data_IF_734485475635
#
_entry.id   IF_734485475635
#
_cell.length_a   1.000
_cell.length_b   1.000
_cell.length_c   1.000
_cell.angle_alpha   90.00
_cell.angle_beta   90.00
_cell.angle_gamma   90.00
#
_symmetry.space_group_name_H-M   'P 1'
#
loop_
_entity.id
_entity.type
_entity.pdbx_description
1 polymer ?
#
# COMPACT_ATOMS: atom_id res chain seq x y z
N UNK A 1 -66.84 6.09 -24.74
CA UNK A 1 -65.48 7.06 -25.37
C UNK A 1 -64.67 7.33 -24.51
N UNK A 2 -63.87 6.50 -24.14
CA UNK A 2 -62.75 6.82 -22.70
C UNK A 2 -61.61 6.20 -23.55
N UNK A 3 -60.21 7.18 -23.55
CA UNK A 3 -58.75 6.45 -23.69
C UNK A 3 -58.16 5.61 -22.94
N UNK A 4 -57.81 4.97 -23.21
CA UNK A 4 -56.74 3.86 -22.19
C UNK A 4 -55.29 4.43 -21.86
N UNK A 5 -54.84 4.16 -20.57
CA UNK A 5 -53.55 4.60 -20.18
C UNK A 5 -52.55 3.26 -20.71
N UNK A 6 -51.79 3.90 -21.20
CA UNK A 6 -50.69 3.09 -21.62
C UNK A 6 -49.39 4.06 -21.52
N UNK A 7 -48.82 3.92 -20.14
CA UNK A 7 -47.20 4.11 -19.96
C UNK A 7 -46.80 4.01 -18.78
N UNK A 8 -46.86 2.56 -18.74
CA UNK A 8 -45.68 2.64 -17.18
C UNK A 8 -44.38 2.87 -17.29
N UNK A 9 -44.01 3.90 -16.37
CA UNK A 9 -42.78 4.07 -15.95
C UNK A 9 -41.29 3.83 -15.82
N UNK A 10 -41.06 2.27 -16.69
CA UNK A 10 -40.24 1.08 -16.28
C UNK A 10 -39.14 1.54 -17.33
N UNK A 11 -38.45 2.16 -17.72
CA UNK A 11 -37.67 2.01 -18.94
C UNK A 11 -36.31 3.64 -18.69
N UNK A 12 -36.16 3.08 -17.15
CA UNK A 12 -34.37 3.97 -17.07
C UNK A 12 -33.62 3.39 -15.61
N UNK A 13 -33.90 2.00 -15.08
CA UNK A 13 -32.93 1.31 -14.30
C UNK A 13 -31.53 0.88 -15.22
N UNK A 14 -30.67 1.96 -16.07
CA UNK A 14 -29.82 1.85 -16.18
C UNK A 14 -28.69 1.13 -14.76
N UNK A 15 -28.74 -0.06 -14.41
CA UNK A 15 -27.92 -0.63 -13.98
C UNK A 15 -26.50 -0.04 -14.14
N UNK A 16 -25.63 0.73 -13.20
CA UNK A 16 -24.21 0.73 -13.51
C UNK A 16 -23.26 -0.34 -13.92
N UNK A 17 -22.61 -0.09 -14.97
CA UNK A 17 -22.05 -1.02 -16.01
C UNK A 17 -21.00 -1.68 -14.61
N UNK A 18 -21.23 -3.00 -14.73
CA UNK A 18 -19.68 -3.59 -13.96
C UNK A 18 -18.70 -3.19 -14.33
N UNK A 19 -18.26 -2.58 -13.54
CA UNK A 19 -16.14 -2.84 -13.82
C UNK A 19 -15.71 -4.02 -13.39
N UNK A 20 -14.75 -3.88 -14.56
CA UNK A 20 -14.01 -4.53 -14.59
C UNK A 20 -12.68 -5.40 -13.50
N UNK A 21 -12.62 -7.14 -13.21
CA UNK A 21 -11.88 -7.01 -12.20
C UNK A 21 -10.75 -6.47 -12.76
N UNK A 22 -9.88 -6.48 -11.81
CA UNK A 22 -8.51 -5.68 -11.89
C UNK A 22 -7.22 -6.90 -11.45
N UNK A 23 -7.00 -7.72 -11.17
CA UNK A 23 -5.37 -8.11 -11.64
C UNK A 23 -4.05 -7.71 -11.81
N UNK A 24 -3.25 -7.73 -10.63
CA UNK A 24 -2.00 -7.28 -10.36
C UNK A 24 -0.97 -8.03 -10.30
N UNK A 25 -0.17 -8.76 -11.24
CA UNK A 25 0.97 -9.22 -11.03
C UNK A 25 2.37 -8.41 -10.50
N UNK A 26 2.60 -7.90 -9.47
CA UNK A 26 3.66 -7.31 -8.94
C UNK A 26 4.94 -8.04 -8.29
N UNK A 27 6.13 -7.67 -8.72
CA UNK A 27 7.08 -8.30 -9.11
C UNK A 27 8.42 -7.20 -7.83
N UNK A 28 9.65 -8.07 -7.43
CA UNK A 28 10.77 -7.04 -6.89
C UNK A 28 10.98 -6.53 -7.53
N UNK A 29 11.35 -6.98 -9.11
CA UNK A 29 12.62 -6.83 -10.21
C UNK A 29 11.97 -7.18 -11.21
N UNK A 30 12.90 -6.73 -12.35
CA UNK A 30 12.46 -7.26 -13.70
C UNK A 30 13.07 -8.40 -13.83
N UNK A 31 12.56 -9.57 -15.02
CA UNK A 31 13.08 -11.06 -15.01
C UNK A 31 12.87 -12.13 -13.27
N UNK A 32 11.72 -11.08 -12.98
CA UNK A 32 11.17 -12.46 -11.80
C UNK A 32 10.16 -13.61 -12.48
N UNK A 33 9.40 -13.04 -13.32
CA UNK A 33 8.77 -13.91 -14.67
C UNK A 33 7.08 -13.76 -14.15
N UNK A 34 6.71 -12.54 -14.01
CA UNK A 34 5.63 -11.78 -14.27
C UNK A 34 4.53 -12.26 -15.12
N UNK A 35 5.31 -11.49 -16.55
CA UNK A 35 4.80 -11.68 -17.77
C UNK A 35 4.68 -13.14 -17.70
N UNK A 36 5.38 -14.11 -17.80
CA UNK A 36 5.41 -15.73 -17.49
C UNK A 36 4.18 -16.18 -16.94
N UNK A 37 4.21 -15.51 -15.89
CA UNK A 37 2.85 -16.15 -14.42
C UNK A 37 1.46 -15.69 -14.61
N UNK A 38 1.26 -14.22 -15.65
CA UNK A 38 0.05 -13.90 -15.98
C UNK A 38 -0.26 -15.13 -17.30
N UNK A 39 0.51 -15.07 -18.32
CA UNK A 39 0.07 -15.82 -19.59
C UNK A 39 -0.27 -17.36 -19.00
N UNK A 40 0.65 -17.98 -18.01
CA UNK A 40 -0.09 -19.18 -17.52
C UNK A 40 -1.19 -19.52 -16.93
N UNK A 41 -1.27 -18.35 -16.61
CA UNK A 41 -2.97 -18.37 -15.64
C UNK A 41 -4.44 -18.13 -16.89
N UNK A 42 -4.01 -17.02 -17.51
CA UNK A 42 -4.97 -16.79 -18.71
C UNK A 42 -4.73 -17.68 -19.59
N UNK A 43 -3.79 -18.84 -19.53
CA UNK A 43 -4.08 -19.81 -20.92
C UNK A 43 -4.75 -20.52 -19.77
N UNK A 44 -4.79 -21.09 -18.57
CA UNK A 44 -5.50 -22.13 -17.75
C UNK A 44 -7.32 -21.35 -17.98
N UNK A 45 -7.43 -20.32 -17.69
CA UNK A 45 -8.50 -19.98 -18.00
C UNK A 45 -9.37 -19.77 -19.43
N UNK A 46 -8.41 -19.41 -20.50
CA UNK A 46 -9.23 -20.12 -21.71
C UNK A 46 -9.16 -21.35 -21.98
N UNK A 47 -8.91 -22.58 -21.27
CA UNK A 47 -9.03 -23.37 -21.61
C UNK A 47 -10.21 -24.00 -20.60
N UNK A 48 -10.53 -23.33 -19.36
CA UNK A 48 -11.36 -23.47 -19.30
C UNK A 48 -13.03 -22.91 -20.18
N UNK A 49 -12.74 -21.89 -21.06
CA UNK A 49 -13.80 -21.30 -22.42
C UNK A 49 -13.96 -19.54 -22.14
N UNK A 50 -13.30 -19.21 -20.98
CA UNK A 50 -12.95 -17.74 -20.61
C UNK A 50 -12.38 -17.33 -21.86
N UNK A 51 -13.25 -16.05 -22.50
CA UNK A 51 -12.40 -15.63 -23.60
C UNK A 51 -11.24 -14.44 -23.37
N UNK A 52 -10.29 -14.60 -23.71
CA UNK A 52 -9.00 -14.19 -23.23
C UNK A 52 -8.24 -13.17 -24.16
N UNK A 53 -8.14 -12.24 -24.23
CA UNK A 53 -6.90 -11.28 -25.82
C UNK A 53 -5.85 -11.16 -24.71
N UNK A 54 -4.11 -11.03 -25.79
CA UNK A 54 -3.41 -10.23 -25.37
C UNK A 54 -3.58 -8.92 -26.09
N UNK A 55 -3.51 -7.86 -25.23
CA UNK A 55 -3.82 -6.45 -25.82
C UNK A 55 -2.14 -5.94 -25.73
N UNK A 56 -1.62 -5.84 -24.73
CA UNK A 56 0.18 -5.86 -24.97
C UNK A 56 0.76 -6.87 -24.11
N UNK A 57 1.63 -7.20 -25.04
CA UNK A 57 2.80 -8.33 -24.55
C UNK A 57 4.41 -8.09 -25.05
N UNK A 58 5.12 -7.62 -23.56
CA UNK A 58 6.66 -7.86 -23.89
C UNK A 58 7.38 -8.43 -23.44
N UNK A 59 7.62 -9.29 -24.66
CA UNK A 59 8.35 -10.90 -24.28
C UNK A 59 9.97 -10.53 -24.16
N UNK A 60 10.39 -9.03 -24.01
CA UNK A 60 11.75 -8.70 -24.28
C UNK A 60 13.17 -9.92 -24.86
N UNK A 61 12.36 -10.41 -26.11
CA UNK A 61 13.30 -11.31 -26.81
C UNK A 61 13.36 -12.75 -25.83
N UNK A 62 12.25 -12.88 -25.24
CA UNK A 62 12.39 -14.92 -24.31
C UNK A 62 11.45 -15.37 -25.23
N UNK A 63 12.20 -16.73 -25.57
CA UNK A 63 11.03 -17.63 -26.83
C UNK A 63 9.90 -18.01 -26.14
N UNK A 64 10.69 -18.99 -24.61
CA UNK A 64 9.20 -19.59 -23.47
C UNK A 64 8.32 -18.34 -23.70
N UNK A 65 8.38 -17.02 -23.47
CA UNK A 65 7.29 -16.12 -23.49
C UNK A 65 6.24 -16.26 -24.91
N UNK A 66 7.03 -16.15 -25.65
CA UNK A 66 6.89 -15.95 -27.17
C UNK A 66 6.04 -17.14 -27.84
N UNK A 67 5.97 -18.34 -27.12
CA UNK A 67 5.46 -19.33 -27.84
C UNK A 67 4.31 -19.23 -27.15
N UNK A 68 3.66 -19.42 -25.52
CA UNK A 68 3.61 -19.30 -24.44
C UNK A 68 2.40 -18.24 -25.32
N UNK A 69 2.36 -16.99 -25.55
CA UNK A 69 1.55 -16.23 -26.12
C UNK A 69 0.99 -16.74 -27.56
N UNK A 70 1.40 -17.50 -28.01
CA UNK A 70 1.28 -17.84 -29.59
C UNK A 70 -0.19 -18.79 -29.75
N UNK A 71 -0.45 -19.48 -27.93
CA UNK A 71 -1.93 -19.88 -27.73
C UNK A 71 -2.63 -18.88 -27.37
N UNK A 72 -2.96 -17.46 -27.83
CA UNK A 72 -3.58 -16.61 -27.24
C UNK A 72 -3.92 -16.06 -28.17
N UNK A 73 -4.84 -15.00 -28.09
CA UNK A 73 -5.27 -14.31 -29.13
C UNK A 73 -4.59 -12.86 -29.30
N UNK A 74 -3.54 -12.09 -30.00
CA UNK A 74 -2.75 -11.05 -29.74
C UNK A 74 -3.88 -9.74 -30.77
N UNK A 75 -4.34 -9.13 -30.37
CA UNK A 75 -4.22 -7.62 -30.66
C UNK A 75 -3.30 -6.72 -31.32
N UNK A 76 -3.28 -6.92 -32.55
CA UNK A 76 -2.15 -5.98 -32.82
C UNK A 76 -1.99 -4.32 -32.50
N UNK A 77 -0.53 -4.71 -32.64
CA UNK A 77 -0.05 -3.18 -31.49
C UNK A 77 -0.18 -1.60 -32.74
N UNK A 78 -0.67 -0.65 -32.50
CA UNK A 78 -0.59 0.55 -32.74
C UNK A 78 0.54 0.93 -33.14
N UNK A 79 0.51 1.39 -34.67
CA UNK A 79 1.75 2.02 -35.27
C UNK A 79 1.83 3.66 -34.62
N UNK A 80 2.67 4.35 -33.79
CA UNK A 80 2.52 5.55 -34.42
C UNK A 80 3.82 6.31 -34.41
N UNK A 81 4.22 7.49 -34.90
CA UNK A 81 5.03 8.12 -35.45
C UNK A 81 5.35 9.24 -34.87
N UNK A 82 5.72 9.33 -34.12
CA UNK A 82 6.51 10.81 -33.44
C UNK A 82 7.89 11.23 -33.98
N UNK A 83 7.78 12.23 -34.47
CA UNK A 83 8.99 13.59 -35.42
C UNK A 83 10.08 11.92 -36.19
N UNK A 84 9.18 11.09 -36.90
CA UNK A 84 9.67 10.17 -37.79
C UNK A 84 9.88 8.97 -37.27
N UNK A 85 9.74 9.12 -36.01
CA UNK A 85 11.02 7.27 -35.62
C UNK A 85 9.37 6.88 -35.29
N UNK A 86 9.37 5.48 -35.92
CA UNK A 86 8.14 4.35 -35.67
C UNK A 86 8.33 3.58 -34.33
N UNK A 87 7.23 4.02 -33.45
CA UNK A 87 7.27 2.99 -32.08
C UNK A 87 5.51 2.47 -32.31
N UNK A 88 5.52 1.33 -31.53
CA UNK A 88 4.66 0.79 -31.26
C UNK A 88 3.97 0.80 -30.00
N UNK A 89 2.82 0.92 -29.54
CA UNK A 89 2.01 1.17 -28.25
C UNK A 89 0.69 -0.22 -28.09
N UNK A 90 -0.29 -0.38 -27.42
CA UNK A 90 -1.03 -1.02 -27.32
C UNK A 90 -2.12 -0.07 -28.22
N UNK A 91 -3.29 -0.72 -29.02
CA UNK A 91 -4.55 -0.82 -29.58
C UNK A 91 -5.68 -0.24 -28.59
N UNK A 92 -5.68 0.47 -27.77
CA UNK A 92 -6.87 -0.02 -26.50
C UNK A 92 -8.14 0.41 -27.11
N UNK A 93 -8.50 1.04 -27.85
CA UNK A 93 -9.69 1.08 -28.85
C UNK A 93 -10.05 -0.47 -29.48
N UNK A 94 -9.30 -1.10 -30.49
CA UNK A 94 -9.52 -2.28 -30.86
C UNK A 94 -9.49 -3.27 -29.52
N UNK A 95 -9.12 -3.37 -28.66
CA UNK A 95 -9.23 -4.07 -27.31
C UNK A 95 -10.57 -4.08 -26.98
N UNK A 96 -10.97 -2.56 -27.06
CA UNK A 96 -12.51 -2.43 -26.53
C UNK A 96 -13.56 -2.55 -28.07
N UNK A 97 -13.07 -2.54 -28.93
CA UNK A 97 -14.11 -3.04 -29.97
C UNK A 97 -13.94 -4.72 -29.71
N UNK A 98 -12.95 -5.66 -29.47
CA UNK A 98 -13.19 -6.84 -29.32
C UNK A 98 -14.20 -6.92 -28.23
N UNK A 99 -14.22 -6.36 -27.25
CA UNK A 99 -15.21 -7.05 -26.04
C UNK A 99 -14.68 -8.10 -25.69
N UNK A 100 -13.46 -8.62 -25.12
CA UNK A 100 -13.32 -9.78 -24.67
C UNK A 100 -13.90 -9.58 -23.11
N UNK A 101 -13.51 -11.46 -22.55
CA UNK A 101 -13.89 -11.17 -21.04
C UNK A 101 -12.24 -11.15 -20.13
N UNK A 102 -11.96 -10.89 -20.73
CA UNK A 102 -10.14 -10.70 -20.44
C UNK A 102 -8.76 -10.25 -21.48
N UNK A 103 -8.61 -8.97 -20.46
CA UNK A 103 -7.61 -8.61 -21.34
C UNK A 103 -5.94 -8.39 -20.72
N UNK A 104 -5.19 -8.67 -21.62
CA UNK A 104 -3.73 -8.86 -20.61
C UNK A 104 -3.12 -7.86 -21.21
N UNK A 105 -2.35 -6.83 -20.12
CA UNK A 105 -1.93 -5.98 -20.17
C UNK A 105 -0.46 -5.80 -19.60
N UNK A 106 1.03 -5.64 -20.36
CA UNK A 106 2.00 -6.06 -19.54
C UNK A 106 2.62 -4.04 -19.36
N UNK A 107 3.23 -4.45 -18.70
CA UNK A 107 4.52 -2.66 -17.91
C UNK A 107 3.36 -1.98 -17.67
N UNK A 108 2.26 -1.93 -16.48
CA UNK A 108 1.51 -1.00 -16.80
C UNK A 108 2.10 0.44 -16.03
N UNK A 109 3.65 0.52 -16.16
CA UNK A 109 3.96 1.69 -15.46
C UNK A 109 4.47 2.97 -16.94
N UNK A 110 4.85 2.22 -18.04
CA UNK A 110 5.01 2.62 -19.05
C UNK A 110 3.75 3.60 -19.12
N UNK A 111 4.98 4.60 -19.95
CA UNK A 111 4.79 6.13 -20.36
C UNK A 111 4.48 6.26 -21.94
N UNK A 112 3.13 6.46 -22.03
CA UNK A 112 3.03 6.26 -23.69
C UNK A 112 3.76 7.14 -25.03
N UNK A 113 3.88 6.76 -25.65
CA UNK A 113 4.09 7.62 -27.00
C UNK A 113 3.51 9.15 -26.80
N UNK A 114 4.10 10.21 -26.99
CA UNK A 114 4.30 11.15 -27.35
C UNK A 114 2.76 11.32 -28.33
N UNK A 115 2.06 12.39 -28.07
CA UNK A 115 0.61 12.24 -28.68
C UNK A 115 -0.22 11.28 -28.75
N UNK A 116 -0.48 9.68 -27.98
CA UNK A 116 -1.33 9.27 -27.87
C UNK A 116 -2.24 10.01 -26.90
N UNK A 117 -3.57 9.66 -26.47
CA UNK A 117 -4.63 10.05 -26.34
C UNK A 117 -5.02 9.91 -24.68
N UNK A 118 -3.51 8.87 -24.22
CA UNK A 118 -3.34 9.33 -22.52
C UNK A 118 -2.13 9.13 -22.30
N UNK A 119 -1.43 9.75 -21.41
CA UNK A 119 -0.05 9.72 -21.31
C UNK A 119 0.55 8.47 -20.11
N UNK A 120 -0.15 7.67 -19.65
CA UNK A 120 0.01 6.66 -19.01
C UNK A 120 -0.70 5.19 -19.58
N UNK A 121 0.07 4.10 -19.12
CA UNK A 121 -0.80 2.93 -19.98
C UNK A 121 -1.63 2.27 -19.29
N UNK A 122 -1.23 3.10 -17.69
CA UNK A 122 -3.14 2.72 -16.61
C UNK A 122 -3.75 3.01 -16.68
N UNK A 123 -3.73 4.27 -17.27
CA UNK A 123 -5.00 4.93 -17.82
C UNK A 123 -5.89 4.60 -19.17
N UNK A 124 -4.87 3.56 -19.76
CA UNK A 124 -5.95 2.62 -20.91
C UNK A 124 -6.22 1.30 -20.49
N UNK A 125 -5.42 0.79 -19.16
CA UNK A 125 -6.15 0.11 -18.30
C UNK A 125 -7.50 0.52 -17.85
N UNK A 126 -7.72 1.83 -17.13
CA UNK A 126 -8.82 2.10 -16.62
C UNK A 126 -10.13 2.10 -17.18
N UNK A 127 -9.96 2.57 -18.39
CA UNK A 127 -10.92 2.66 -19.47
C UNK A 127 -11.25 1.50 -19.38
N UNK A 128 -10.12 0.32 -19.87
CA UNK A 128 -10.92 -1.42 -20.44
C UNK A 128 -11.71 -1.51 -19.37
N UNK A 129 -11.29 -1.66 -17.99
CA UNK A 129 -11.77 -2.02 -16.46
C UNK A 129 -13.23 -1.14 -16.69
N UNK A 130 -13.45 0.42 -17.27
CA UNK A 130 -14.82 0.80 -17.18
C UNK A 130 -15.31 0.09 -18.48
N UNK A 131 -15.17 -0.01 -19.02
CA UNK A 131 -15.79 -0.91 -20.05
C UNK A 131 -16.45 -2.35 -19.68
N UNK A 132 -16.13 -2.65 -18.23
CA UNK A 132 -16.70 -3.96 -18.20
C UNK A 132 -15.41 -5.24 -18.31
N UNK A 133 -14.25 -4.96 -19.12
CA UNK A 133 -13.60 -5.93 -18.91
C UNK A 133 -12.50 -6.62 -18.14
N UNK A 134 -12.87 -7.62 -17.98
CA UNK A 134 -11.12 -7.81 -16.72
C UNK A 134 -10.08 -7.51 -17.42
N UNK A 135 -8.86 -6.94 -16.26
CA UNK A 135 -7.81 -6.70 -17.00
C UNK A 135 -6.64 -7.90 -15.84
N UNK A 136 -5.73 -8.36 -16.32
CA UNK A 136 -4.71 -9.11 -15.80
C UNK A 136 -3.34 -7.95 -16.34
N UNK A 137 -2.92 -7.67 -15.45
CA UNK A 137 -1.68 -6.73 -15.63
C UNK A 137 0.08 -6.93 -14.75
N UNK A 138 0.89 -6.54 -15.15
CA UNK A 138 1.83 -6.44 -14.62
C UNK A 138 3.21 -5.03 -14.27
N UNK A 139 3.26 -5.30 -13.04
CA UNK A 139 4.66 -4.09 -12.87
C UNK A 139 5.11 -4.27 -11.71
N UNK A 140 6.44 -3.58 -11.52
CA UNK A 140 7.81 -3.61 -10.59
C UNK A 140 7.16 -2.79 -9.59
N UNK A 141 7.52 -3.20 -8.30
CA UNK A 141 7.64 -2.08 -7.16
C UNK A 141 8.60 -0.92 -7.10
N UNK A 142 9.37 -1.13 -8.17
CA UNK A 142 10.04 0.44 -8.07
C UNK A 142 9.39 1.46 -9.21
N UNK A 143 8.52 0.96 -9.64
CA UNK A 143 7.89 1.94 -10.37
C UNK A 143 6.55 2.62 -9.40
N UNK A 144 6.13 2.17 -8.44
CA UNK A 144 4.90 2.50 -7.01
C UNK A 144 5.55 4.45 -7.01
N UNK A 145 5.03 4.92 -7.33
CA UNK A 145 4.88 6.71 -6.44
C UNK A 145 5.44 6.61 -5.15
N UNK A 146 5.47 6.07 -3.98
CA UNK A 146 5.35 6.06 -2.55
C UNK A 146 7.16 5.09 -2.58
N UNK A 147 7.03 4.21 -3.06
CA UNK A 147 8.52 3.64 -2.67
C UNK A 147 9.98 3.96 -3.87
N UNK A 148 9.61 4.76 -4.92
CA UNK A 148 10.21 5.47 -5.70
C UNK A 148 11.67 5.89 -5.45
N UNK A 149 11.42 6.77 -4.07
CA UNK A 149 12.40 7.03 -3.68
C UNK A 149 13.61 6.44 -3.11
N UNK A 150 12.95 5.86 -2.16
CA UNK A 150 13.48 4.46 -1.34
C UNK A 150 14.14 3.34 -2.25
N UNK A 151 13.59 2.96 -3.57
CA UNK A 151 14.40 2.22 -4.58
C UNK A 151 15.10 2.89 -5.14
N UNK A 152 15.51 4.49 -5.39
CA UNK A 152 16.78 4.81 -5.78
C UNK A 152 17.89 4.63 -5.03
N UNK A 153 17.55 4.91 -3.36
CA UNK A 153 18.32 5.26 -2.40
C UNK A 153 19.32 3.56 -2.39
N UNK A 154 18.48 2.52 -2.58
CA UNK A 154 19.04 0.75 -2.28
C UNK A 154 19.57 0.48 -3.66
N UNK A 155 18.99 1.06 -4.88
CA UNK A 155 19.59 0.44 -5.84
C UNK A 155 20.62 1.90 -6.68
N UNK A 156 20.51 2.68 -6.33
CA UNK A 156 21.88 3.84 -7.51
C UNK A 156 20.56 4.15 -8.53
N UNK A 157 19.45 3.83 -8.52
CA UNK A 157 18.98 4.02 -10.20
C UNK A 157 17.60 4.72 -10.44
N UNK A 158 17.93 5.90 -10.64
CA UNK A 158 16.10 6.60 -10.63
C UNK A 158 15.40 5.89 -11.52
N UNK A 159 14.31 5.53 -11.07
CA UNK A 159 13.30 5.02 -12.28
C UNK A 159 12.15 6.41 -12.39
N UNK A 160 12.12 6.66 -13.46
CA UNK A 160 11.21 7.84 -14.25
C UNK A 160 10.05 7.55 -14.30
N UNK A 161 9.52 6.22 -15.02
CA UNK A 161 8.10 5.73 -14.69
C UNK A 161 7.79 5.19 -13.49
N UNK A 162 6.37 6.06 -13.60
CA UNK A 162 5.88 5.70 -11.95
C UNK A 162 4.29 6.21 -12.05
N UNK A 163 3.92 4.91 -11.58
CA UNK A 163 2.46 4.82 -11.00
C UNK A 163 1.92 4.97 -9.52
N UNK A 164 0.92 5.66 -9.48
CA UNK A 164 -0.01 5.73 -8.25
C UNK A 164 -0.39 4.70 -7.64
N UNK A 165 0.43 4.75 -6.29
CA UNK A 165 -0.31 3.53 -5.45
C UNK A 165 -1.81 3.08 -5.48
N UNK A 166 -2.69 3.87 -5.48
CA UNK A 166 -4.49 3.63 -5.72
C UNK A 166 -4.40 2.29 -6.30
N UNK A 167 -3.71 2.28 -7.47
CA UNK A 167 -3.41 0.98 -8.45
C UNK A 167 -3.72 -0.27 -7.59
N UNK A 168 -2.72 -0.48 -6.82
CA UNK A 168 -2.60 -1.96 -5.92
C UNK A 168 -3.73 -2.01 -4.92
N UNK A 169 -4.38 -0.79 -4.39
CA UNK A 169 -5.77 -0.86 -3.61
C UNK A 169 -6.77 -1.00 -4.26
N UNK A 170 -6.92 -0.06 -5.28
CA UNK A 170 -8.08 -0.56 -5.69
C UNK A 170 -8.48 -2.02 -6.88
N UNK A 171 -7.00 -2.64 -6.86
CA UNK A 171 -7.21 -3.71 -7.80
C UNK A 171 -8.05 -4.97 -7.23
N UNK A 172 -9.12 -5.58 -7.14
CA UNK A 172 -9.40 -6.57 -7.39
C UNK A 172 -8.61 -7.58 -6.73
N UNK A 173 -7.52 -8.01 -6.75
CA UNK A 173 -6.45 -8.99 -6.51
C UNK A 173 -4.83 -8.84 -7.43
N UNK A 174 -4.02 -8.91 -6.16
CA UNK A 174 -2.88 -8.49 -6.49
C UNK A 174 -1.52 -10.00 -5.77
N UNK A 175 -0.97 -10.57 -7.01
CA UNK A 175 -0.15 -11.53 -6.37
C UNK A 175 1.02 -10.99 -6.88
N UNK A 176 2.18 -11.32 -5.80
CA UNK A 176 3.35 -11.38 -5.82
C UNK A 176 4.25 -12.27 -6.66
N UNK A 177 4.79 -12.09 -7.40
CA UNK A 177 5.66 -13.00 -8.26
C UNK A 177 7.46 -12.68 -7.96
N UNK A 178 7.65 -13.39 -7.24
CA UNK A 178 9.06 -13.61 -6.65
C UNK A 178 9.80 -14.89 -6.88
N UNK A 179 11.17 -14.60 -6.80
CA UNK A 179 12.04 -15.42 -7.18
C UNK A 179 13.67 -15.46 -6.25
N UNK A 180 14.31 -16.31 -6.04
CA UNK A 180 15.81 -16.18 -5.38
C UNK A 180 16.41 -15.07 -6.54
N UNK A 181 17.34 -14.06 -5.22
CA UNK A 181 18.29 -13.43 -5.86
C UNK A 181 19.39 -14.27 -6.71
N UNK A 182 19.60 -15.34 -6.21
CA UNK A 182 20.24 -16.16 -7.19
C UNK A 182 19.95 -16.70 -8.64
N UNK A 183 18.52 -17.03 -8.31
CA UNK A 183 18.12 -17.31 -9.80
C UNK A 183 17.62 -15.50 -11.08
N UNK A 184 17.81 -14.70 -10.04
CA UNK A 184 17.67 -13.25 -11.11
C UNK A 184 18.80 -12.95 -11.42
N UNK A 185 20.42 -13.16 -10.59
CA UNK A 185 21.48 -13.35 -10.98
C UNK A 185 21.86 -14.02 -12.23
N UNK A 186 21.36 -15.31 -12.39
CA UNK A 186 21.85 -16.21 -13.38
C UNK A 186 21.05 -16.05 -14.55
N UNK A 187 19.79 -15.86 -14.39
CA UNK A 187 19.07 -14.91 -15.35
C UNK A 187 19.30 -13.81 -16.22
N UNK A 188 20.13 -12.87 -15.85
CA UNK A 188 20.54 -11.72 -15.64
C UNK A 188 21.34 -12.26 -16.84
N UNK A 189 22.67 -12.91 -16.07
CA UNK A 189 23.78 -13.55 -16.63
C UNK A 189 23.89 -14.14 -18.23
N UNK A 190 22.09 -14.70 -18.12
CA UNK A 190 22.51 -15.54 -19.36
C UNK A 190 21.64 -14.70 -20.56
N UNK A 191 21.47 -13.05 -20.40
CA UNK A 191 20.96 -12.56 -21.16
C UNK A 191 19.20 -12.67 -21.24
N UNK A 192 18.69 -13.22 -20.34
CA UNK A 192 17.21 -13.38 -19.93
C UNK A 192 16.34 -12.05 -19.57
N UNK A 193 17.07 -10.59 -19.40
CA UNK A 193 17.02 -9.84 -18.63
C UNK A 193 16.88 -8.43 -19.20
N UNK A 194 18.11 -8.43 -20.22
CA UNK A 194 18.29 -7.49 -20.43
C UNK A 194 19.20 -7.70 -21.74
N UNK A 195 20.04 -6.59 -22.43
CA UNK A 195 20.68 -6.54 -23.49
C UNK A 195 21.92 -7.36 -23.15
N UNK A 196 22.81 -7.97 -23.58
CA UNK A 196 24.38 -8.49 -23.02
C UNK A 196 25.50 -7.08 -22.76
N UNK A 197 25.05 -6.12 -23.39
CA UNK A 197 25.73 -4.66 -23.26
C UNK A 197 25.51 -4.31 -22.16
N UNK A 198 24.09 -4.36 -21.52
CA UNK A 198 24.02 -3.80 -20.24
C UNK A 198 23.57 -4.66 -19.09
N UNK A 199 24.27 -5.31 -19.14
CA UNK A 199 24.33 -6.60 -18.02
C UNK A 199 24.91 -6.62 -16.92
N UNK A 200 26.54 -5.86 -17.21
CA UNK A 200 27.33 -5.83 -16.61
C UNK A 200 26.84 -4.64 -15.46
N UNK A 201 26.35 -3.49 -16.03
CA UNK A 201 26.41 -1.87 -15.43
C UNK A 201 25.18 -2.35 -14.80
N UNK A 202 24.26 -3.20 -14.92
CA UNK A 202 22.52 -4.24 -13.93
C UNK A 202 23.35 -4.64 -12.83
N UNK A 203 24.20 -5.65 -13.17
CA UNK A 203 24.71 -6.52 -12.17
C UNK A 203 25.68 -5.81 -10.85
N UNK A 204 26.03 -4.30 -11.31
CA UNK A 204 26.75 -3.27 -10.60
C UNK A 204 25.99 -2.68 -9.71
N UNK A 205 25.05 -2.84 -10.64
CA UNK A 205 24.06 -1.68 -9.35
C UNK A 205 22.70 -1.92 -8.53
N UNK A 206 21.74 -2.43 -9.78
CA UNK A 206 20.23 -2.94 -9.26
C UNK A 206 20.16 -4.28 -8.94
N UNK A 207 21.13 -5.16 -9.76
CA UNK A 207 21.22 -6.59 -9.54
C UNK A 207 22.30 -7.08 -7.73
N UNK A 208 22.68 -6.25 -7.29
CA UNK A 208 23.33 -6.46 -6.44
C UNK A 208 22.31 -7.45 -5.66
N UNK A 209 22.93 -8.69 -4.95
CA UNK A 209 22.41 -9.69 -3.85
C UNK A 209 21.59 -9.04 -3.25
N UNK A 210 22.16 -7.92 -2.44
CA UNK A 210 21.84 -6.90 -0.99
C UNK A 210 20.62 -6.04 -1.63
N UNK A 211 20.42 -5.71 -2.68
CA UNK A 211 19.44 -4.74 -3.12
C UNK A 211 18.41 -5.62 -3.74
N UNK A 212 18.37 -6.70 -4.48
CA UNK A 212 17.50 -8.01 -4.45
C UNK A 212 16.74 -8.27 -3.29
N UNK A 213 17.77 -8.36 -2.19
CA UNK A 213 16.80 -9.12 -1.16
C UNK A 213 15.96 -7.63 -0.55
N UNK A 214 16.18 -6.29 -0.34
CA UNK A 214 15.60 -5.45 0.32
C UNK A 214 15.08 -5.45 -0.35
N UNK A 215 14.92 -5.29 -2.19
CA UNK A 215 13.22 -5.19 -2.96
C UNK A 215 12.81 -6.60 -2.66
N UNK A 216 13.06 -7.30 -2.64
CA UNK A 216 12.17 -8.45 -2.39
C UNK A 216 11.01 -8.17 -1.06
N UNK A 217 12.30 -8.12 -0.14
CA UNK A 217 10.98 -7.58 1.27
C UNK A 217 10.33 -6.04 1.34
N UNK A 218 10.38 -5.20 0.18
CA UNK A 218 9.70 -4.04 0.50
C UNK A 218 8.54 -4.44 -0.92
N UNK A 219 8.52 -5.79 -1.86
CA UNK A 219 7.57 -6.08 -2.36
C UNK A 219 6.65 -6.87 -1.20
N UNK A 220 7.39 -7.82 -1.46
CA UNK A 220 6.27 -8.80 0.07
C UNK A 220 5.74 -7.58 0.98
N UNK A 221 6.00 -6.24 1.71
CA UNK A 221 5.76 -5.62 2.82
C UNK A 221 4.72 -5.04 1.65
N UNK A 222 4.61 -4.07 1.32
CA UNK A 222 3.61 -3.61 -0.14
C UNK A 222 2.21 -4.41 -0.34
N UNK A 223 2.20 -5.56 -0.25
CA UNK A 223 1.27 -6.32 -1.19
C UNK A 223 0.83 -7.01 0.61
N UNK A 224 1.09 -6.91 1.61
CA UNK A 224 0.82 -7.28 3.15
C UNK A 224 0.44 -5.86 3.50
N UNK A 225 1.00 -4.93 3.35
CA UNK A 225 -0.01 -3.57 3.53
C UNK A 225 -1.02 -3.33 3.30
N UNK A 226 -1.66 -3.58 1.78
CA UNK A 226 -2.77 -3.49 0.82
C UNK A 226 -3.90 -4.36 1.08
N UNK A 227 -3.34 -5.77 1.68
CA UNK A 227 -4.22 -6.53 2.45
C UNK A 227 -4.74 -6.35 3.84
N UNK A 228 -4.07 -5.44 4.61
CA UNK A 228 -4.38 -4.69 5.78
C UNK A 228 -5.64 -3.84 5.78
N UNK A 229 -5.15 -2.60 4.67
CA UNK A 229 -6.09 -1.63 4.75
C UNK A 229 -7.68 -1.96 4.12
N UNK A 230 -7.72 -3.14 3.25
CA UNK A 230 -9.46 -3.96 2.93
C UNK A 230 -9.80 -4.57 4.05
N UNK A 231 -8.94 -5.16 5.21
CA UNK A 231 -9.31 -5.99 5.89
C UNK A 231 -9.94 -5.25 7.50
N UNK A 232 -9.54 -3.42 7.27
CA UNK A 232 -9.74 -2.38 8.23
C UNK A 232 -11.50 -1.99 7.95
N UNK A 233 -11.18 -1.44 6.52
CA UNK A 233 -12.52 -0.98 6.02
C UNK A 233 -13.31 -1.87 6.12
N UNK A 234 -13.57 -3.12 5.78
CA UNK A 234 -14.06 -4.41 6.04
C UNK A 234 -14.52 -4.58 7.58
N UNK A 235 -14.18 -4.84 8.67
CA UNK A 235 -14.23 -4.78 10.00
C UNK A 235 -14.93 -3.14 10.17
N UNK A 236 -14.47 -2.10 9.58
CA UNK A 236 -15.31 -0.81 10.36
C UNK A 236 -16.97 -0.61 9.36
N UNK A 237 -16.91 -1.88 8.60
CA UNK A 237 -18.43 -1.38 8.03
C UNK A 237 -19.27 -2.50 8.71
N UNK A 238 -19.22 -3.44 9.80
CA UNK A 238 -19.50 -3.85 10.79
C UNK A 238 -19.49 -5.53 11.09
N UNK A 239 -18.82 -6.38 10.16
CA UNK A 239 -18.64 -7.38 10.53
C UNK A 239 -17.75 -7.91 11.77
N UNK A 240 -17.86 -7.51 12.98
CA UNK A 240 -17.62 -8.16 13.71
C UNK A 240 -17.31 -9.45 14.04
N UNK A 241 -16.07 -9.92 13.29
CA UNK A 241 -15.19 -11.32 13.80
C UNK A 241 -14.53 -11.01 15.25
N UNK A 242 -14.37 -12.30 15.67
CA UNK A 242 -13.22 -12.08 17.55
C UNK A 242 -12.28 -12.37 17.11
N UNK A 243 -11.83 -12.54 16.19
CA UNK A 243 -10.68 -13.29 15.74
C UNK A 243 -9.42 -11.96 16.39
N UNK A 244 -8.27 -12.45 17.04
CA UNK A 244 -7.37 -11.58 17.17
C UNK A 244 -7.03 -10.39 16.00
N UNK A 245 -6.74 -9.54 15.88
CA UNK A 245 -6.78 -8.77 14.73
C UNK A 245 -5.19 -8.77 15.23
N UNK A 246 -4.13 -9.70 14.63
CA UNK A 246 -3.19 -9.34 14.01
C UNK A 246 -2.91 -8.45 13.17
N UNK A 247 -2.56 -7.03 13.76
CA UNK A 247 -2.06 -5.93 12.79
C UNK A 247 -0.69 -6.41 12.36
N UNK A 248 -0.19 -6.72 11.30
CA UNK A 248 0.88 -6.78 11.04
C UNK A 248 1.72 -5.49 10.49
N UNK A 249 1.56 -4.19 10.79
CA UNK A 249 2.55 -3.37 10.93
C UNK A 249 2.42 -3.02 12.09
N UNK A 250 3.45 -2.30 12.81
CA UNK A 250 3.61 -1.44 14.14
C UNK A 250 2.92 0.22 13.84
N UNK A 251 2.04 0.76 14.99
CA UNK A 251 1.12 2.02 15.18
C UNK A 251 1.77 2.26 16.29
N UNK A 252 2.31 3.48 16.20
CA UNK A 252 2.42 3.80 17.47
C UNK A 252 1.66 5.32 18.09
N UNK A 253 1.27 5.04 19.61
CA UNK A 253 0.30 6.18 20.55
C UNK A 253 1.35 6.14 21.21
N UNK A 254 1.64 7.64 21.00
CA UNK A 254 1.67 8.17 22.29
C UNK A 254 0.88 9.14 23.09
N UNK A 255 0.89 8.93 24.51
CA UNK A 255 -0.01 9.24 26.06
C UNK A 255 0.78 10.31 25.92
N UNK A 256 0.49 11.60 25.83
CA UNK A 256 0.35 12.54 26.23
C UNK A 256 -0.16 13.20 28.07
N UNK A 257 0.55 14.09 28.49
CA UNK A 257 -0.23 14.36 29.66
C UNK A 257 0.07 16.18 30.31
N UNK A 258 -0.40 16.83 30.76
CA UNK A 258 -0.34 17.85 30.96
C UNK A 258 1.34 18.71 32.02
N UNK A 259 2.16 17.17 31.68
CA UNK A 259 3.43 17.57 32.63
C UNK A 259 4.77 17.98 31.26
N UNK A 260 6.12 19.19 31.30
CA UNK A 260 6.43 19.11 30.57
C UNK A 260 7.04 18.13 30.06
N UNK A 261 7.65 16.80 30.25
CA UNK A 261 7.85 15.92 29.68
C UNK A 261 7.00 15.40 28.50
N UNK A 262 6.01 15.61 28.02
CA UNK A 262 4.86 15.62 26.85
C UNK A 262 5.57 15.39 25.31
N UNK A 263 6.41 16.77 25.89
CA UNK A 263 7.52 17.13 24.73
C UNK A 263 8.08 16.25 23.98
N UNK A 264 8.88 15.79 25.33
CA UNK A 264 9.90 14.69 25.11
C UNK A 264 9.52 13.14 24.65
N UNK A 265 8.27 13.45 24.87
CA UNK A 265 7.99 11.97 24.42
C UNK A 265 7.21 11.74 23.59
N UNK A 266 6.54 13.03 22.85
CA UNK A 266 5.82 12.98 21.39
C UNK A 266 7.27 13.09 20.20
N UNK A 267 8.47 14.13 20.73
CA UNK A 267 9.37 13.74 19.63
C UNK A 267 10.38 12.42 19.84
N UNK A 268 10.21 11.58 21.32
CA UNK A 268 10.95 10.04 21.32
C UNK A 268 9.96 9.46 20.01
N UNK A 269 8.69 9.21 20.09
CA UNK A 269 7.54 8.54 20.27
C UNK A 269 7.35 9.00 18.16
N UNK A 270 7.39 9.94 17.81
CA UNK A 270 7.51 10.18 16.07
C UNK A 270 8.99 9.89 16.11
N UNK A 271 9.99 9.19 16.59
CA UNK A 271 11.05 8.91 16.20
C UNK A 271 11.18 7.33 16.51
N UNK A 272 10.53 6.97 17.29
CA UNK A 272 10.04 5.20 17.09
C UNK A 272 9.42 4.82 15.79
N UNK A 273 8.37 5.61 15.64
CA UNK A 273 7.15 5.43 14.43
C UNK A 273 8.01 5.84 13.15
N UNK A 274 8.85 7.04 12.78
CA UNK A 274 10.08 6.85 11.99
C UNK A 274 10.85 5.69 11.90
N UNK A 275 11.00 5.79 12.40
CA UNK A 275 11.79 4.03 12.75
C UNK A 275 11.34 2.52 12.01
N UNK A 276 10.30 3.21 12.57
CA UNK A 276 9.03 1.89 12.52
C UNK A 276 8.53 1.92 10.91
N UNK A 277 8.29 3.17 10.49
CA UNK A 277 7.88 3.61 9.29
C UNK A 277 6.16 3.49 9.63
N UNK A 278 6.11 4.16 10.74
CA UNK A 278 4.67 3.10 11.53
C UNK A 278 3.67 4.66 11.10
N UNK A 279 2.21 4.61 11.33
CA UNK A 279 1.39 5.69 11.80
C UNK A 279 1.61 6.43 13.29
N UNK A 280 1.68 7.81 13.39
CA UNK A 280 1.80 8.10 14.82
C UNK A 280 0.69 8.41 15.24
N UNK A 281 0.19 8.58 16.51
CA UNK A 281 -0.81 8.89 17.01
C UNK A 281 -0.22 9.39 18.60
N UNK A 282 -1.13 10.50 18.87
CA UNK A 282 -0.28 10.75 19.92
C UNK A 282 -2.13 11.15 20.61
N UNK A 283 -2.30 10.64 21.73
CA UNK A 283 -4.11 10.95 22.78
C UNK A 283 -3.84 11.78 24.13
N UNK A 284 -4.28 12.60 24.19
CA UNK A 284 -4.42 13.04 25.47
C UNK A 284 -5.72 12.67 26.10
N UNK A 285 -5.80 12.15 26.91
CA UNK A 285 -7.16 12.02 27.75
C UNK A 285 -7.39 12.91 29.04
N UNK A 286 -8.68 13.70 29.05
CA UNK A 286 -9.18 15.32 29.65
C UNK A 286 -9.83 14.00 30.97
N UNK A 287 -9.81 14.42 31.97
CA UNK A 287 -10.57 14.29 33.77
C UNK A 287 -11.54 15.19 33.26
N UNK A 288 -12.89 14.62 33.45
CA UNK A 288 -13.76 15.75 33.14
C UNK A 288 -14.21 16.56 34.82
N UNK A 289 -13.93 15.68 35.42
CA UNK A 289 -14.07 16.75 36.94
C UNK A 289 -12.97 17.64 37.58
N UNK A 290 -11.98 17.60 36.41
CA UNK A 290 -11.10 18.72 36.39
C UNK A 290 -10.54 19.92 35.38
N UNK A 291 -10.77 20.77 35.73
CA UNK A 291 -10.81 21.88 34.87
C UNK A 291 -8.96 22.55 34.62
N UNK A 292 -8.87 22.36 33.14
CA UNK A 292 -7.01 22.33 32.97
C UNK A 292 -6.97 24.40 33.50
N UNK A 293 -5.74 24.46 33.92
CA UNK A 293 -5.19 25.57 33.87
C UNK A 293 -5.28 25.95 32.43
N UNK A 294 -5.30 27.68 32.09
CA UNK A 294 -4.85 28.23 31.04
C UNK A 294 -3.25 27.88 30.56
N UNK A 295 -2.32 27.69 31.45
CA UNK A 295 -1.34 26.95 31.19
C UNK A 295 -1.28 25.50 30.52
N UNK A 296 -2.16 25.01 31.51
CA UNK A 296 -1.85 23.34 31.12
C UNK A 296 -2.70 23.32 29.36
N UNK A 297 -3.78 24.07 29.43
CA UNK A 297 -4.35 24.36 27.91
C UNK A 297 -3.80 24.54 26.82
N UNK A 298 -2.72 25.75 26.94
CA UNK A 298 -1.89 26.06 26.30
C UNK A 298 -0.50 24.67 25.93
N UNK A 299 -0.08 24.19 27.42
CA UNK A 299 0.75 22.94 27.01
C UNK A 299 0.51 21.72 25.76
N UNK A 300 -1.47 21.65 26.07
CA UNK A 300 -1.41 20.53 25.13
C UNK A 300 -1.40 20.63 24.10
N UNK A 301 -2.60 22.10 23.35
CA UNK A 301 -2.08 22.61 21.94
C UNK A 301 -1.08 22.55 21.57
N UNK A 302 0.14 23.06 22.77
CA UNK A 302 1.75 22.80 21.79
C UNK A 302 1.84 21.38 21.48
N UNK A 303 1.35 20.40 22.33
CA UNK A 303 1.23 19.25 22.23
C UNK A 303 0.88 18.89 20.50
N UNK A 304 -0.67 19.10 20.66
CA UNK A 304 -0.93 18.71 19.38
C UNK A 304 -0.64 19.30 17.96
N UNK A 305 -0.01 20.48 17.96
CA UNK A 305 0.93 21.14 17.07
C UNK A 305 1.80 20.54 16.72
N UNK A 306 2.43 19.73 17.79
CA UNK A 306 3.70 19.19 17.21
C UNK A 306 3.81 17.78 16.77
N UNK A 307 2.63 17.07 17.41
CA UNK A 307 2.50 15.86 16.64
C UNK A 307 1.42 15.82 15.19
N UNK A 308 0.75 16.95 14.82
CA UNK A 308 0.48 17.29 13.53
C UNK A 308 2.17 17.85 12.63
N UNK A 309 3.24 18.48 13.39
CA UNK A 309 4.20 18.83 12.79
C UNK A 309 5.20 17.45 12.46
N UNK A 310 5.03 16.40 13.08
CA UNK A 310 5.69 14.83 12.80
C UNK A 310 4.20 14.33 11.84
N UNK A 311 3.61 14.77 11.07
CA UNK A 311 2.77 14.09 10.58
C UNK A 311 1.73 13.00 11.61
N UNK A 312 1.52 12.95 12.79
CA UNK A 312 0.51 12.56 13.02
C UNK A 312 -0.34 12.83 13.49
N UNK A 313 -2.18 12.13 13.98
CA UNK A 313 -2.88 12.19 14.54
C UNK A 313 -3.08 13.00 16.12
N UNK A 314 -3.85 13.98 16.38
CA UNK A 314 -4.18 13.84 18.17
C UNK A 314 -5.62 13.85 18.25
N UNK A 315 -5.52 12.60 19.22
CA UNK A 315 -7.16 12.31 20.05
C UNK A 315 -6.87 12.91 21.06
N UNK A 316 -7.98 13.30 21.54
CA UNK A 316 -8.61 13.91 22.65
C UNK A 316 -9.42 13.12 23.29
N UNK A 317 -9.86 12.20 23.94
CA UNK A 317 -10.56 11.45 24.79
C UNK A 317 -11.02 12.18 26.17
N UNK A 318 -12.06 11.92 26.64
CA UNK A 318 -12.81 12.42 27.72
C UNK A 318 -13.20 10.76 28.81
N UNK A 319 -12.40 10.75 30.13
CA UNK A 319 -12.71 9.75 30.33
C UNK A 319 -12.08 9.60 32.15
N UNK A 320 -12.71 9.19 32.82
CA UNK A 320 -12.20 9.37 34.70
C UNK A 320 -11.35 8.04 35.00
N UNK A 321 -11.02 7.01 33.99
CA UNK A 321 -10.17 5.77 34.05
C UNK A 321 -9.14 6.28 33.13
N UNK A 322 -8.12 6.65 32.73
CA UNK A 322 -6.72 7.42 32.04
C UNK A 322 -6.44 5.60 30.84
N UNK A 323 -6.43 4.99 31.92
CA UNK A 323 -5.80 3.30 31.47
C UNK A 323 -6.80 2.83 30.74
N UNK A 324 -8.48 2.60 31.15
CA UNK A 324 -9.37 2.50 30.05
C UNK A 324 -9.92 2.83 28.66
N UNK A 325 -9.73 4.10 28.79
CA UNK A 325 -9.34 5.54 27.45
C UNK A 325 -8.29 4.96 26.52
N UNK A 326 -6.96 4.47 26.96
CA UNK A 326 -5.88 4.63 26.20
C UNK A 326 -6.23 3.35 25.89
N UNK A 327 -6.58 2.05 26.51
CA UNK A 327 -7.25 0.73 26.13
C UNK A 327 -8.11 0.32 24.98
N UNK A 328 -8.94 1.54 25.32
CA UNK A 328 -10.23 1.66 24.03
C UNK A 328 -9.66 2.12 22.67
N UNK A 329 -9.18 3.66 23.02
CA UNK A 329 -8.33 3.67 21.81
C UNK A 329 -6.90 3.25 21.47
N UNK A 330 -6.31 2.21 22.22
CA UNK A 330 -5.80 1.55 21.34
C UNK A 330 -6.92 0.26 20.34
N UNK A 331 -7.92 -0.27 20.59
CA UNK A 331 -8.31 -1.09 20.43
C UNK A 331 -8.71 -0.51 19.05
N UNK A 332 -9.70 0.53 18.63
CA UNK A 332 -10.72 1.58 17.99
C UNK A 332 -8.85 1.66 16.61
N UNK A 333 -8.27 1.97 17.11
CA UNK A 333 -6.76 2.46 16.43
C UNK A 333 -6.17 1.89 15.91
N UNK A 334 -6.00 0.37 16.40
CA UNK A 334 -5.51 -0.76 16.08
C UNK A 334 -3.88 -0.67 16.79
N UNK A 335 -3.71 -0.01 17.73
CA UNK A 335 -2.19 0.28 18.08
C UNK A 335 -1.52 -0.97 17.97
N UNK A 336 -0.11 -1.00 18.05
CA UNK A 336 1.02 -1.98 18.26
C UNK A 336 1.26 -2.12 19.45
N UNK A 337 2.08 -0.16 19.62
CA UNK A 337 3.10 0.41 20.31
C UNK A 337 2.86 1.38 21.37
N UNK A 338 2.65 1.06 22.49
CA UNK A 338 2.34 2.54 23.14
C UNK A 338 3.33 3.05 24.15
N UNK A 339 4.00 4.27 23.94
CA UNK A 339 5.27 5.06 24.55
C UNK A 339 4.18 5.86 25.23
N UNK A 340 4.43 5.95 26.75
CA UNK A 340 4.09 6.48 28.28
C UNK A 340 5.50 6.94 29.01
N UNK A 341 5.22 8.21 29.72
CA UNK A 341 6.00 8.42 30.17
C UNK A 341 6.38 7.81 31.48
N UNK A 342 7.24 7.87 32.16
CA UNK A 342 7.48 7.61 33.75
C UNK A 342 6.84 8.41 34.51
N UNK A 343 5.81 7.69 35.39
CA UNK A 343 5.04 8.97 36.28
C UNK A 343 6.15 9.19 37.81
N UNK A 344 5.64 10.98 37.54
CA UNK A 344 6.93 11.14 38.85
C UNK A 344 6.22 11.95 39.99
N UNK A 345 4.90 10.18 40.06
CA UNK A 345 4.17 10.60 41.53
C UNK A 345 5.82 9.56 42.58
N UNK A 346 6.36 10.37 43.89
CA UNK A 346 6.48 9.44 44.73
C UNK A 346 6.24 7.88 45.05
N UNK A 347 6.98 7.10 44.89
CA UNK A 347 6.82 5.49 45.28
C UNK A 347 6.02 5.25 46.49
N UNK A 348 5.73 5.89 47.26
CA UNK A 348 5.10 5.83 48.17
C UNK A 348 3.43 5.48 47.76
N UNK A 349 2.89 6.48 46.79
CA UNK A 349 1.92 6.69 46.75
C UNK A 349 1.61 5.03 45.11
N UNK A 350 2.48 4.84 44.92
CA UNK A 350 2.27 3.94 43.49
C UNK A 350 1.43 2.56 44.42
N UNK A 351 2.16 2.50 45.48
CA UNK A 351 1.89 1.23 46.19
C UNK A 351 0.67 1.33 46.74
N UNK A 352 -0.12 2.35 46.31
CA UNK A 352 -1.83 2.73 47.16
C UNK A 352 -2.37 2.70 46.43
N UNK A 353 -2.08 2.68 44.95
CA UNK A 353 -3.12 3.06 43.78
C UNK A 353 -3.17 2.38 42.67
N UNK A 354 -2.38 1.10 42.92
CA UNK A 354 -2.03 0.47 41.53
C UNK A 354 -0.81 1.71 40.58
N UNK A 355 0.00 1.11 40.29
CA UNK A 355 0.81 1.81 38.76
C UNK A 355 -0.28 1.79 37.66
N UNK A 356 -0.35 3.12 37.09
CA UNK A 356 -1.71 3.02 35.62
C UNK A 356 -0.58 2.14 34.81
N UNK A 357 0.70 1.91 34.76
CA UNK A 357 1.35 0.94 33.72
C UNK A 357 1.01 -0.30 33.92
N UNK A 358 0.96 -0.79 35.73
CA UNK A 358 0.12 -2.21 35.46
C UNK A 358 -1.25 -2.45 35.08
N UNK A 359 -2.11 -1.40 35.25
CA UNK A 359 -3.46 -1.75 34.67
C UNK A 359 -3.78 -1.65 33.56
N UNK A 360 -3.08 -1.03 32.62
CA UNK A 360 -2.49 -0.83 31.11
C UNK A 360 -2.14 -2.59 30.88
N UNK A 361 -0.86 -3.08 31.32
CA UNK A 361 -0.33 -4.17 31.51
C UNK A 361 -1.38 -5.24 31.09
N UNK A 362 -2.47 -4.74 31.75
CA UNK A 362 -3.46 -6.32 32.43
C UNK A 362 -4.52 -5.90 31.24
N UNK A 363 -5.23 -4.78 30.46
CA UNK A 363 -5.87 -4.11 29.68
C UNK A 363 -5.34 -4.67 28.19
N UNK A 364 -4.07 -4.38 28.31
CA UNK A 364 -3.79 -4.52 26.91
C UNK A 364 -2.44 -5.49 26.29
N UNK A 365 -3.63 -6.83 26.15
CA UNK A 365 -2.44 -8.06 25.48
C UNK A 365 -2.29 -7.79 24.12
N UNK A 366 -1.12 -8.39 23.86
CA UNK A 366 -0.33 -8.16 22.75
C UNK A 366 0.13 -6.86 22.24
N UNK A 367 0.07 -6.17 23.29
CA UNK A 367 0.74 -4.41 22.51
C UNK A 367 1.87 -4.02 23.82
N UNK A 368 3.00 -3.65 22.88
CA UNK A 368 4.07 -3.52 23.65
C UNK A 368 4.08 -2.33 24.02
N UNK A 369 4.48 -2.19 25.03
CA UNK A 369 4.43 -1.05 26.00
C UNK A 369 6.13 -0.16 26.31
N UNK A 370 6.50 0.88 25.84
CA UNK A 370 7.70 1.97 25.71
C UNK A 370 7.46 2.64 26.65
N UNK A 371 8.03 2.58 28.33
CA UNK A 371 8.57 3.49 29.09
C UNK A 371 9.25 4.14 28.83
N UNK A 372 9.57 5.45 28.79
CA UNK A 372 10.31 6.23 29.15
C UNK A 372 10.42 7.17 30.27
N UNK A 373 11.95 7.11 30.46
CA UNK A 373 12.41 7.87 31.75
C UNK A 373 12.45 9.47 31.61
N UNK A 374 12.03 10.16 32.35
CA UNK A 374 12.51 11.83 32.21
C UNK A 374 13.60 11.85 32.86
N UNK A 375 14.44 12.75 32.47
CA UNK A 375 15.28 13.67 32.34
C UNK A 375 15.45 13.85 33.96
N UNK A 376 15.57 13.30 35.26
CA UNK A 376 15.22 13.66 36.35
C UNK A 376 16.13 14.81 36.19
N UNK A 377 15.43 16.65 36.58
CA UNK A 377 16.03 17.87 37.13
C UNK A 377 16.96 17.03 38.24
N UNK A 378 18.32 17.11 38.49
CA UNK A 378 18.84 16.85 39.51
C UNK A 378 18.80 17.85 40.09
N UNK A 379 18.21 18.39 41.28
CA UNK A 379 18.68 18.91 42.58
C UNK A 379 19.00 17.68 43.74
N UNK A 380 20.79 18.88 43.85
CA UNK A 380 21.68 18.31 44.82
C UNK A 380 20.93 18.75 46.32
#
# INVERSE_FOLDING_TARGET
MYPSPNSSPDSTYICPARRGKHKIFIGMAPGVGKTFKMLEEAYQLKQCGVDVVIGLLETHGRKETAEKAEELEMVPRQQVNPNGVVLTEMDTEAVLARQPQLALVDELAHTNVPGSQREKRYQDVEIILAAGIDVYSTVNIQHLESLNDLVARITGVVVRERVPDRLLEEADEVIVVDVTPETLEERLRDGKIYAMEKVEQSLQNFFQRRNLIALRELALREVADNIEEDALEEASNGTKTDAPFCSIHERVLVCVSTYPNAIQLIRRGARIAGYMHAPFYCLFVDDPDRFLTKAESLHVETCERLCKEFGGEFIRAKDYDKAKAIAEVARSYYITQIVIGESQRSHWKLILRGSLTHKLLRLLKNIDVHIIGGKGSGVM
#
